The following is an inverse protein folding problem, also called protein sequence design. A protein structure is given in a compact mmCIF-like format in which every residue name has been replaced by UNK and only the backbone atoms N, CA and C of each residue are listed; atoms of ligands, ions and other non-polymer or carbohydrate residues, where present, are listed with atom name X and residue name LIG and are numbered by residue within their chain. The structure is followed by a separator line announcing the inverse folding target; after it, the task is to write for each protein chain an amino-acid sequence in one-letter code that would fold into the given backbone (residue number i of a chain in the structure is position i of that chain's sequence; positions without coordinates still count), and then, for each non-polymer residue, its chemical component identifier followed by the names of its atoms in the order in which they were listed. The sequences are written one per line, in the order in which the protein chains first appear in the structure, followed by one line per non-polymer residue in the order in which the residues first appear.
data_IF_685831939223
#
_entry.id   IF_685831939223
#
_cell.length_a   1.000
_cell.length_b   1.000
_cell.length_c   1.000
_cell.angle_alpha   90.00
_cell.angle_beta   90.00
_cell.angle_gamma   90.00
#
_symmetry.space_group_name_H-M   'P 1'
#
loop_
_entity.id
_entity.type
_entity.pdbx_description
1 polymer ?
#
# COMPACT_ATOMS: atom_id res chain seq x y z
N UNK A 1 11.33 10.45 12.49
CA UNK A 1 10.64 9.34 12.17
C UNK A 1 11.27 8.49 11.81
N UNK A 2 10.30 7.54 11.48
CA UNK A 2 10.97 6.35 10.77
C UNK A 2 11.70 6.37 9.59
N UNK A 3 11.93 7.53 9.08
CA UNK A 3 13.35 7.69 8.06
C UNK A 3 14.34 7.34 8.05
N UNK A 4 14.80 5.99 7.11
CA UNK A 4 16.04 6.03 7.10
C UNK A 4 17.66 7.28 6.90
N UNK A 5 16.75 8.31 5.87
CA UNK A 5 17.74 9.54 5.05
C UNK A 5 16.34 9.74 4.51
N UNK A 6 17.06 11.22 4.41
CA UNK A 6 16.69 12.06 2.91
C UNK A 6 16.93 11.77 1.63
N UNK A 7 18.07 11.29 1.52
CA UNK A 7 18.59 10.66 0.34
C UNK A 7 18.07 9.08 -0.12
N UNK A 8 17.46 8.98 -1.05
CA UNK A 8 16.34 8.16 -1.40
C UNK A 8 17.52 6.99 -1.63
N UNK A 9 18.79 7.32 -2.54
CA UNK A 9 19.84 6.59 -2.41
C UNK A 9 20.18 5.21 -1.41
N UNK A 10 20.72 6.05 0.15
CA UNK A 10 21.24 5.91 1.48
C UNK A 10 20.03 5.06 1.99
N UNK A 11 18.82 5.62 2.12
CA UNK A 11 17.48 5.13 2.53
C UNK A 11 17.04 3.67 1.76
N UNK A 12 17.05 3.58 0.27
CA UNK A 12 16.81 2.27 0.09
C UNK A 12 17.63 1.14 0.14
N UNK A 13 19.17 1.94 0.00
CA UNK A 13 20.27 0.60 0.34
C UNK A 13 20.09 0.26 1.79
N UNK A 14 20.29 0.74 2.28
CA UNK A 14 19.95 0.61 3.91
C UNK A 14 18.67 -0.17 4.36
N UNK A 15 17.28 0.08 3.70
CA UNK A 15 16.34 -0.69 3.84
C UNK A 15 16.01 -2.38 3.07
N UNK A 16 17.21 -1.73 2.26
CA UNK A 16 17.49 -3.29 1.32
C UNK A 16 18.12 -4.06 2.15
N UNK A 17 19.58 -3.63 2.63
CA UNK A 17 20.32 -4.22 3.63
C UNK A 17 19.48 -4.94 5.46
N UNK A 18 18.62 -4.17 5.25
CA UNK A 18 18.03 -4.60 6.81
C UNK A 18 16.73 -5.51 6.15
N UNK A 19 16.31 -5.45 5.67
CA UNK A 19 15.11 -6.46 4.36
C UNK A 19 15.67 -7.56 3.97
N UNK A 20 16.76 -8.07 3.40
CA UNK A 20 17.91 -9.28 3.09
C UNK A 20 18.11 -9.41 4.88
N UNK A 21 18.38 -9.52 5.57
CA UNK A 21 19.17 -9.64 6.65
C UNK A 21 17.94 -10.21 7.70
N UNK A 22 16.14 -9.91 7.60
CA UNK A 22 15.24 -10.28 8.31
C UNK A 22 15.02 -11.50 7.50
N UNK A 23 14.84 -11.02 6.14
CA UNK A 23 14.13 -12.60 5.19
C UNK A 23 15.35 -13.54 5.28
N UNK A 24 16.36 -13.43 6.03
CA UNK A 24 17.16 -14.71 5.66
C UNK A 24 16.06 -16.09 6.24
N UNK A 25 15.86 -15.58 7.63
CA UNK A 25 15.22 -16.22 8.75
C UNK A 25 14.00 -16.85 8.60
N UNK A 26 13.58 -18.37 8.23
CA UNK A 26 12.54 -18.54 7.62
C UNK A 26 11.31 -18.15 8.37
N UNK A 27 10.22 -17.80 7.92
CA UNK A 27 8.86 -17.43 7.91
C UNK A 27 9.14 -16.22 8.33
N UNK A 28 9.51 -15.17 8.46
CA UNK A 28 10.09 -13.87 8.66
C UNK A 28 9.40 -12.90 7.43
N UNK A 29 9.14 -12.32 7.56
CA UNK A 29 9.28 -11.09 6.54
C UNK A 29 8.78 -9.72 6.74
N UNK A 30 9.35 -8.79 5.42
CA UNK A 30 9.94 -7.55 5.75
C UNK A 30 8.18 -6.41 5.37
N UNK A 31 7.38 -5.59 5.85
CA UNK A 31 6.71 -4.85 5.37
C UNK A 31 7.42 -3.65 5.36
N UNK A 32 7.77 -2.79 3.97
CA UNK A 32 8.32 -1.52 3.75
C UNK A 32 7.11 -0.48 3.91
N UNK A 33 7.43 0.46 4.28
CA UNK A 33 6.42 1.76 4.72
C UNK A 33 6.65 3.53 4.69
N UNK A 34 6.49 3.62 4.64
CA UNK A 34 4.96 3.90 4.04
C UNK A 34 4.75 4.32 2.83
N UNK A 35 4.39 3.30 1.93
CA UNK A 35 4.13 4.03 0.49
C UNK A 35 3.23 4.44 -0.13
N UNK A 36 2.93 5.98 -0.61
CA UNK A 36 3.97 6.90 -0.18
C UNK A 36 4.13 8.38 -0.44
N UNK A 37 4.95 9.10 -0.14
CA UNK A 37 4.94 10.81 -0.41
C UNK A 37 3.67 11.02 1.33
N UNK A 38 4.04 10.09 2.09
CA UNK A 38 3.67 10.76 3.48
C UNK A 38 5.38 11.26 4.03
N UNK A 39 5.85 12.28 3.88
CA UNK A 39 7.00 12.86 4.43
C UNK A 39 6.57 13.98 5.08
N UNK A 40 5.52 14.17 5.95
CA UNK A 40 5.24 15.09 7.06
C UNK A 40 4.07 14.20 7.91
N UNK A 41 4.41 14.13 8.95
CA UNK A 41 3.37 13.58 10.22
C UNK A 41 2.44 14.49 10.16
N UNK A 42 2.55 15.62 10.34
CA UNK A 42 1.99 16.70 11.03
C UNK A 42 0.18 17.12 10.26
N UNK A 43 -0.59 16.44 10.61
CA UNK A 43 -1.87 16.69 9.51
C UNK A 43 -1.95 15.89 9.26
N UNK A 44 -1.50 14.52 9.21
CA UNK A 44 -0.95 13.25 7.33
C UNK A 44 -2.61 13.15 7.24
N UNK A 45 -3.91 13.33 7.98
CA UNK A 45 -4.73 12.49 7.57
C UNK A 45 -5.43 13.57 6.62
N UNK A 46 -4.93 14.79 6.42
CA UNK A 46 -5.33 15.97 5.48
C UNK A 46 -4.58 16.24 4.66
N UNK A 47 -3.71 15.55 4.26
CA UNK A 47 -2.88 15.95 3.69
C UNK A 47 -3.11 15.65 1.92
N UNK A 48 -2.07 16.16 0.97
CA UNK A 48 -2.20 16.03 0.10
C UNK A 48 -1.25 16.32 -0.48
N UNK A 49 0.00 15.58 -1.21
CA UNK A 49 1.00 15.75 -1.46
C UNK A 49 0.68 16.06 -3.67
N UNK A 50 1.41 17.15 -3.62
CA UNK A 50 1.11 17.41 -4.90
C UNK A 50 2.46 17.20 -5.55
N UNK A 51 2.79 16.56 -6.83
CA UNK A 51 3.83 15.97 -6.96
C UNK A 51 3.97 15.43 -8.71
N UNK A 52 5.05 16.31 -9.81
CA UNK A 52 5.08 15.74 -10.64
C UNK A 52 5.41 14.20 -10.91
N UNK A 53 5.39 13.28 -12.12
CA UNK A 53 5.77 12.25 -11.94
C UNK A 53 7.36 12.04 -11.93
N UNK A 54 7.92 13.00 -12.65
CA UNK A 54 9.36 13.26 -12.86
C UNK A 54 9.92 12.92 -11.18
N UNK A 55 9.68 13.99 -10.44
CA UNK A 55 9.80 14.27 -9.25
C UNK A 55 9.36 13.07 -8.41
N UNK A 56 8.36 12.71 -8.71
CA UNK A 56 7.57 11.38 -7.60
C UNK A 56 8.94 9.81 -8.32
N UNK A 57 9.37 9.61 -9.11
CA UNK A 57 10.10 8.90 -9.42
C UNK A 57 11.88 8.68 -8.77
N UNK A 58 12.22 10.01 -9.03
CA UNK A 58 13.13 10.57 -8.97
C UNK A 58 13.51 9.97 -7.87
N UNK A 59 12.65 10.76 -6.42
CA UNK A 59 13.14 11.19 -5.42
C UNK A 59 12.35 9.93 -4.40
N UNK A 60 10.86 10.56 -4.65
CA UNK A 60 9.82 10.15 -3.62
C UNK A 60 9.30 8.23 -3.90
N UNK A 61 10.14 7.42 -5.04
CA UNK A 61 9.61 6.24 -5.63
C UNK A 61 10.83 5.62 -4.95
N UNK A 62 11.99 6.07 -5.11
CA UNK A 62 13.39 5.90 -5.75
C UNK A 62 14.08 5.04 -4.61
N UNK A 63 13.48 5.25 -3.17
CA UNK A 63 13.88 4.56 -2.18
C UNK A 63 12.98 3.23 -1.99
N UNK A 64 12.25 3.07 -2.37
CA UNK A 64 11.19 1.82 -2.26
C UNK A 64 11.55 1.01 -3.24
N UNK A 65 11.25 1.85 -4.74
CA UNK A 65 12.04 0.65 -5.98
C UNK A 65 13.05 -0.33 -5.72
N UNK A 66 14.42 0.60 -5.05
CA UNK A 66 15.85 0.05 -4.41
C UNK A 66 15.45 -1.07 -3.68
N UNK A 67 14.24 -1.02 -2.64
CA UNK A 67 14.67 -1.89 -1.87
C UNK A 67 13.25 -3.34 -2.58
N UNK A 68 12.92 -2.94 -3.12
CA UNK A 68 11.61 -3.76 -4.03
C UNK A 68 12.80 -4.71 -5.26
N UNK A 69 13.32 -4.01 -6.10
CA UNK A 69 14.02 -4.92 -6.75
C UNK A 69 15.27 -5.71 -6.42
N UNK A 70 15.81 -5.10 -5.19
CA UNK A 70 17.24 -5.46 -4.97
C UNK A 70 17.38 -6.49 -3.47
N UNK A 71 16.13 -6.86 -2.48
CA UNK A 71 15.51 -7.27 -1.45
C UNK A 71 14.34 -8.08 -1.84
N UNK A 72 13.30 -7.64 -2.71
CA UNK A 72 11.73 -8.31 -2.26
C UNK A 72 11.29 -8.63 -1.41
N UNK A 73 10.91 -7.09 -0.52
CA UNK A 73 10.20 -7.36 0.57
C UNK A 73 8.94 -8.15 0.51
N UNK A 74 8.41 -9.20 1.37
CA UNK A 74 7.37 -9.85 1.44
C UNK A 74 6.06 -8.79 1.44
N UNK A 75 5.90 -7.74 1.88
CA UNK A 75 5.21 -7.11 2.06
C UNK A 75 4.98 -5.26 1.63
N UNK A 76 4.37 -4.94 1.50
CA UNK A 76 4.89 -2.96 1.49
C UNK A 76 3.44 -2.38 1.90
N UNK A 77 3.38 -1.49 2.71
CA UNK A 77 2.08 -0.42 3.40
C UNK A 77 1.95 0.59 3.00
N UNK A 78 0.85 1.26 2.53
CA UNK A 78 -0.13 2.32 1.87
C UNK A 78 0.08 3.45 2.69
N UNK A 79 0.27 4.83 2.67
CA UNK A 79 0.45 5.55 3.39
C UNK A 79 -1.59 6.34 3.58
N UNK A 80 -1.43 7.67 4.50
CA UNK A 80 -2.79 7.85 4.60
C UNK A 80 -2.81 9.03 3.69
N UNK A 81 -1.79 9.85 3.32
CA UNK A 81 -2.35 10.96 2.08
C UNK A 81 -2.49 10.74 0.79
N UNK A 82 -3.28 11.58 0.58
CA UNK A 82 -3.04 11.82 -0.95
C UNK A 82 -2.53 11.93 -1.60
N UNK A 83 -2.30 11.54 -3.38
CA UNK A 83 -1.13 12.01 -4.17
C UNK A 83 -1.71 12.40 -5.43
N UNK A 84 -1.91 13.78 -5.09
CA UNK A 84 -2.78 14.39 -6.65
C UNK A 84 -3.80 14.32 -6.59
N UNK A 85 -4.76 14.25 -5.47
CA UNK A 85 -5.90 13.79 -5.24
C UNK A 85 -6.42 12.55 -5.11
N UNK A 86 -5.59 11.88 -5.08
CA UNK A 86 -6.22 9.83 -5.03
C UNK A 86 -5.42 9.43 -3.73
N UNK A 87 -6.43 9.07 -3.17
CA UNK A 87 -5.42 7.81 -1.75
C UNK A 87 -4.70 7.37 -2.19
N UNK A 88 -2.93 7.40 -1.81
CA UNK A 88 -2.44 6.40 -2.03
C UNK A 88 -3.34 4.99 -1.73
N UNK A 89 -3.63 4.14 -0.95
CA UNK A 89 -4.50 3.51 -0.85
C UNK A 89 -5.47 2.67 -2.30
N UNK A 90 -5.76 3.58 -2.91
CA UNK A 90 -6.78 4.16 -4.03
C UNK A 90 -6.05 4.25 -5.46
N UNK A 91 -5.13 4.31 -5.30
CA UNK A 91 -4.18 4.63 -6.41
C UNK A 91 -3.63 3.34 -7.25
N UNK A 92 -4.23 2.68 -8.40
CA UNK A 92 -4.17 2.00 -9.25
C UNK A 92 -2.79 2.10 -9.88
N UNK A 93 -2.84 3.26 -10.42
CA UNK A 93 -1.23 3.78 -11.14
C UNK A 93 0.11 3.19 -10.37
N UNK A 94 -0.42 3.91 -8.87
CA UNK A 94 1.19 3.40 -7.91
C UNK A 94 0.94 1.73 -7.47
N UNK A 95 -0.08 1.20 -7.49
CA UNK A 95 -0.02 -0.13 -6.60
C UNK A 95 0.34 -1.01 -7.59
N UNK A 96 -0.62 -1.11 -8.77
CA UNK A 96 -0.26 -2.08 -9.84
C UNK A 96 0.44 -1.86 -10.78
N UNK A 97 0.39 -0.51 -11.60
CA UNK A 97 1.70 -0.02 -12.80
C UNK A 97 2.90 0.08 -12.46
N UNK A 98 3.08 1.24 -11.21
CA UNK A 98 4.43 1.57 -10.74
C UNK A 98 4.75 0.44 -10.08
N UNK A 99 4.48 -0.17 -8.80
CA UNK A 99 4.79 -1.35 -7.93
C UNK A 99 4.74 -2.79 -8.37
N UNK A 100 4.11 -3.31 -8.95
CA UNK A 100 3.97 -4.54 -9.77
C UNK A 100 4.16 -4.54 -10.74
N UNK A 101 3.54 -3.87 -12.03
CA UNK A 101 4.04 -4.15 -13.88
C UNK A 101 5.68 -3.40 -13.84
N UNK A 102 5.96 -2.35 -13.10
CA UNK A 102 7.10 -2.32 -13.47
C UNK A 102 8.21 -2.45 -12.34
N UNK A 103 8.19 -2.68 -11.33
CA UNK A 103 8.83 -2.80 -10.61
C UNK A 103 9.17 -4.40 -10.20
N UNK A 104 8.04 -5.01 -10.70
CA UNK A 104 7.93 -6.48 -10.68
C UNK A 104 7.39 -6.81 -9.10
N UNK A 105 7.18 -6.33 -8.14
CA UNK A 105 6.53 -6.60 -6.69
C UNK A 105 5.48 -7.61 -6.59
N UNK A 106 5.74 -8.82 -6.03
CA UNK A 106 4.83 -9.73 -5.92
C UNK A 106 4.61 -10.26 -4.40
N UNK A 107 5.11 -9.32 -3.54
CA UNK A 107 4.44 -9.67 -2.30
C UNK A 107 3.10 -9.01 -2.17
N UNK A 108 2.36 -8.64 -0.93
CA UNK A 108 1.69 -8.48 -0.57
C UNK A 108 1.14 -6.41 -0.46
N UNK A 109 0.81 -5.81 -0.66
CA UNK A 109 -0.22 -4.77 -0.33
C UNK A 109 -0.78 -4.57 1.05
N UNK A 110 -0.69 -3.58 2.00
CA UNK A 110 -1.69 -3.59 2.84
C UNK A 110 -1.83 -2.25 3.34
N UNK A 111 -3.17 -2.10 3.95
CA UNK A 111 -3.47 -0.11 3.90
C UNK A 111 -2.36 -0.39 5.83
N UNK A 112 -2.16 1.22 5.85
CA UNK A 112 -1.87 1.38 7.34
C UNK A 112 -3.47 1.95 7.82
N UNK A 113 -3.60 1.91 9.82
CA UNK A 113 -4.35 1.49 10.30
C UNK A 113 -5.63 2.43 9.81
N UNK A 114 -6.73 1.29 9.61
CA UNK A 114 -8.17 1.94 9.55
C UNK A 114 -8.21 3.49 8.57
N UNK A 115 -7.70 2.64 7.34
CA UNK A 115 -7.39 3.95 6.27
C UNK A 115 -8.84 3.75 5.55
N UNK A 116 -9.48 2.52 5.63
CA UNK A 116 -11.18 2.76 4.73
C UNK A 116 -11.88 2.25 6.35
N UNK A 117 -12.97 3.13 6.28
CA UNK A 117 -13.74 3.40 7.27
C UNK A 117 -13.57 4.06 8.37
N UNK A 118 -12.50 5.12 8.33
CA UNK A 118 -12.09 5.88 8.83
C UNK A 118 -13.47 7.03 9.77
N UNK A 119 -14.28 7.00 10.23
CA UNK A 119 -15.24 8.29 10.50
C UNK A 119 -14.76 9.10 11.87
N UNK A 120 -14.08 10.06 10.90
CA UNK A 120 -13.50 11.42 11.59
C UNK A 120 -14.52 12.95 10.76
N UNK A 121 -14.68 13.41 11.75
CA UNK A 121 -15.52 14.73 11.32
C UNK A 121 -14.36 16.01 11.08
N UNK A 122 -13.64 15.66 10.91
CA UNK A 122 -12.30 16.90 10.69
C UNK A 122 -11.57 16.53 9.67
N UNK A 123 -12.13 16.11 9.07
CA UNK A 123 -11.01 15.38 7.66
C UNK A 123 -11.47 16.63 6.32
N UNK A 124 -10.15 17.04 6.14
CA UNK A 124 -10.37 17.89 4.54
C UNK A 124 -11.03 16.84 2.69
N UNK A 125 -10.80 15.77 3.64
CA UNK A 125 -10.73 14.74 2.24
C UNK A 125 -11.58 13.55 2.58
N UNK A 126 -12.71 13.32 1.69
CA UNK A 126 -13.45 11.95 2.22
C UNK A 126 -12.10 11.18 2.33
N UNK A 127 -12.16 9.74 3.69
CA UNK A 127 -11.88 8.55 3.57
C UNK A 127 -11.74 8.14 2.24
N UNK A 128 -10.50 7.12 2.88
CA UNK A 128 -10.69 6.22 1.49
C UNK A 128 -11.65 4.81 1.67
N UNK A 129 -11.82 4.42 0.67
CA UNK A 129 -13.23 3.34 1.00
C UNK A 129 -12.81 1.99 0.48
N UNK A 130 -13.52 0.89 1.02
CA UNK A 130 -12.72 -0.50 0.46
C UNK A 130 -12.87 -1.27 -0.22
N UNK A 131 -13.91 -0.99 -1.32
CA UNK A 131 -13.99 -1.31 -3.04
C UNK A 131 -13.04 -0.47 -3.34
N UNK A 132 -13.16 0.74 -3.94
CA UNK A 132 -11.85 1.26 -4.52
C UNK A 132 -10.04 0.84 -3.97
N UNK A 133 -10.09 0.67 -2.62
CA UNK A 133 -8.88 0.36 -2.16
C UNK A 133 -8.51 -1.30 -2.60
N UNK A 134 -9.42 -2.15 -2.73
CA UNK A 134 -9.18 -3.69 -3.21
C UNK A 134 -8.85 -3.59 -4.76
N UNK A 135 -9.77 -3.06 -5.54
CA UNK A 135 -9.60 -2.83 -6.69
C UNK A 135 -8.31 -2.29 -7.21
N UNK A 136 -8.18 -1.06 -6.38
CA UNK A 136 -6.25 -0.38 -6.51
C UNK A 136 -5.61 -1.36 -6.31
N UNK A 137 -5.69 -2.90 -5.83
CA UNK A 137 -4.59 -3.86 -5.47
C UNK A 137 -4.04 -3.81 -4.05
N UNK A 138 -5.06 -3.32 -3.22
CA UNK A 138 -4.84 -3.55 -1.61
C UNK A 138 -4.89 -5.13 -1.45
N UNK A 139 -4.74 -5.50 -0.79
CA UNK A 139 -5.19 -7.38 -0.34
C UNK A 139 -5.31 -7.49 0.97
N UNK A 140 -4.97 -6.97 1.93
CA UNK A 140 -5.30 -6.38 3.23
C UNK A 140 -5.40 -5.07 3.85
N UNK A 141 -6.31 -4.78 4.70
CA UNK A 141 -7.05 -4.12 5.68
C UNK A 141 -6.19 -4.00 6.71
N UNK A 142 -6.01 -3.38 7.26
CA UNK A 142 -4.98 -3.82 9.05
C UNK A 142 -5.89 -2.50 10.01
N UNK A 143 -6.41 -3.01 11.14
CA UNK A 143 -6.52 -3.98 11.43
C UNK A 143 -8.10 -5.05 10.58
N UNK A 144 -8.89 -3.95 9.51
CA UNK A 144 -10.16 -4.59 9.03
C UNK A 144 -11.06 -4.58 10.09
N UNK A 145 -12.28 -3.73 9.61
CA UNK A 145 -13.13 -3.96 10.57
C UNK A 145 -14.80 -4.25 9.83
N UNK A 146 -15.68 -3.95 10.31
CA UNK A 146 -17.15 -4.70 9.41
C UNK A 146 -17.38 -3.54 8.56
N UNK A 147 -17.08 -2.41 8.95
CA UNK A 147 -17.54 -1.34 7.64
C UNK A 147 -17.06 -1.43 6.33
N UNK A 148 -15.52 -2.35 6.41
CA UNK A 148 -14.80 -3.04 5.65
C UNK A 148 -15.45 -4.29 4.33
N UNK A 149 -15.89 -4.90 5.39
CA UNK A 149 -16.49 -6.45 5.08
C UNK A 149 -17.79 -6.12 4.29
N UNK A 150 -18.70 -4.90 5.15
CA UNK A 150 -19.87 -4.47 4.41
C UNK A 150 -19.97 -3.83 3.10
N UNK A 151 -18.60 -2.63 3.00
CA UNK A 151 -18.11 -1.96 1.74
C UNK A 151 -18.18 -2.81 0.23
N UNK A 152 -17.16 -3.71 0.48
CA UNK A 152 -16.76 -5.01 0.10
C UNK A 152 -17.89 -5.93 -0.62
N UNK A 153 -18.61 -6.36 0.57
CA UNK A 153 -20.04 -6.85 0.24
C UNK A 153 -21.39 -6.00 -0.39
N UNK A 154 -21.05 -5.08 -0.54
CA UNK A 154 -22.30 -4.21 -1.32
C UNK A 154 -21.78 -3.61 -2.24
N UNK A 155 -20.65 -3.29 -2.52
CA UNK A 155 -19.69 -3.15 -4.01
C UNK A 155 -20.17 -4.63 -5.04
N UNK A 156 -19.75 -5.51 -4.48
CA UNK A 156 -19.82 -6.75 -5.18
C UNK A 156 -21.57 -7.31 -5.66
N UNK A 157 -22.51 -6.68 -4.90
CA UNK A 157 -23.71 -7.00 -5.26
C UNK A 157 -23.79 -5.55 -6.06
N UNK A 158 -23.78 -4.75 -6.13
CA UNK A 158 -23.85 -3.46 -7.23
C UNK A 158 -24.57 -2.36 -6.30
N UNK A 159 -24.47 -2.25 -5.01
CA UNK A 159 -25.19 -1.64 -4.50
C UNK A 159 -24.52 -0.55 -4.03
N UNK A 160 -24.83 0.11 -3.87
CA UNK A 160 -24.77 1.63 -3.76
C UNK A 160 -22.90 2.38 -2.95
N UNK A 161 -22.44 1.51 -3.54
CA UNK A 161 -21.03 2.33 -4.09
C UNK A 161 -20.86 2.36 -5.65
N UNK A 162 -20.28 4.19 -5.36
CA UNK A 162 -19.81 4.71 -6.79
C UNK A 162 -19.00 4.02 -7.71
N UNK A 163 -18.25 2.45 -7.28
CA UNK A 163 -17.24 1.66 -7.65
C UNK A 163 -17.45 -0.08 -7.50
N UNK A 164 -18.41 -0.47 -8.63
CA UNK A 164 -18.33 -2.22 -8.52
C UNK A 164 -16.93 -2.50 -8.41
N UNK A 165 -17.45 -3.60 -7.63
CA UNK A 165 -16.17 -4.62 -7.63
C UNK A 165 -16.75 -5.96 -8.09
N UNK A 166 -15.77 -6.57 -8.72
CA UNK A 166 -16.04 -7.70 -9.73
C UNK A 166 -15.43 -9.00 -8.64
N UNK A 167 -16.03 -10.27 -8.60
CA UNK A 167 -15.58 -11.43 -8.08
C UNK A 167 -14.22 -11.67 -8.48
N UNK A 168 -13.92 -11.83 -9.56
CA UNK A 168 -12.14 -11.88 -10.05
C UNK A 168 -11.68 -11.00 -9.90
N UNK A 169 -11.67 -9.90 -9.24
CA UNK A 169 -10.97 -8.89 -8.65
C UNK A 169 -10.51 -9.24 -7.33
N UNK A 170 -11.84 -9.67 -6.35
CA UNK A 170 -11.56 -9.89 -5.35
C UNK A 170 -10.62 -11.12 -5.33
N UNK A 171 -10.97 -12.39 -5.98
CA UNK A 171 -10.43 -13.28 -5.86
C UNK A 171 -9.04 -13.40 -6.31
N UNK A 172 -8.52 -12.46 -7.51
CA UNK A 172 -7.07 -12.24 -7.49
C UNK A 172 -6.61 -11.92 -6.38
N UNK A 173 -7.23 -10.44 -5.51
CA UNK A 173 -6.66 -9.81 -4.14
C UNK A 173 -6.41 -11.18 -3.11
N UNK A 174 -7.25 -11.94 -3.02
CA UNK A 174 -7.35 -13.17 -2.20
C UNK A 174 -6.38 -14.22 -2.14
N UNK A 175 -6.25 -14.39 -3.49
CA UNK A 175 -5.32 -15.09 -4.00
C UNK A 175 -3.73 -14.75 -3.68
N UNK A 176 -3.59 -13.51 -3.86
CA UNK A 176 -2.24 -12.53 -3.35
C UNK A 176 -1.88 -13.34 -1.53
N UNK A 177 -2.55 -12.79 -0.83
CA UNK A 177 -2.80 -13.15 0.63
C UNK A 177 -2.72 -14.78 0.90
N UNK A 178 -3.22 -15.72 0.20
CA UNK A 178 -2.66 -16.95 0.36
C UNK A 178 -1.30 -17.32 -0.38
N UNK A 179 -1.11 -16.95 -1.49
CA UNK A 179 0.70 -16.87 -2.04
C UNK A 179 1.36 -16.66 -0.72
N UNK A 180 1.43 -15.52 -0.39
CA UNK A 180 1.76 -15.02 0.90
C UNK A 180 2.36 -15.89 2.27
N UNK A 181 0.86 -16.34 2.28
CA UNK A 181 0.92 -17.43 3.94
C UNK A 181 1.77 -18.80 3.00
N UNK A 182 1.67 -19.00 2.16
CA UNK A 182 2.01 -20.24 1.85
C UNK A 182 3.92 -20.13 1.79
N UNK A 183 4.22 -19.04 1.35
CA UNK A 183 5.71 -18.43 1.07
C UNK A 183 6.26 -18.44 2.51
N UNK A 184 5.38 -18.21 3.57
CA UNK A 184 5.99 -17.83 4.73
C UNK A 184 5.84 -19.21 5.46
N UNK A 185 4.84 -19.81 5.75
CA UNK A 185 5.08 -21.09 6.14
C UNK A 185 5.79 -22.25 6.15
N UNK A 186 6.19 -22.09 4.49
CA UNK A 186 6.80 -23.47 3.60
C UNK A 186 8.20 -23.11 3.78
N UNK A 187 8.25 -21.88 4.03
CA UNK A 187 10.32 -20.99 4.43
C UNK A 187 11.01 -21.97 5.56
#
# INVERSE_FOLDING_TARGET
FEYLSEDALLAGRVAAGITRGVQKHPGRGVTIKHFAFNNQETNRLNSCSHVSKRAARDLYLRSFEIVVREARPHAIMTSYNLLNGVHTSESAELLETVLRDEWGFEGLVMTDWVVAGMTRHDLKHPAATSAPTIKAGNELFMPGCETDRQGILSALRGRGEQVELSRSELEKQAARVVRMVWALAGS
#
